data_IF_478622441980
#
_entry.id   IF_478622441980
#
_cell.length_a   1.000
_cell.length_b   1.000
_cell.length_c   1.000
_cell.angle_alpha   90.00
_cell.angle_beta   90.00
_cell.angle_gamma   90.00
#
_symmetry.space_group_name_H-M   'P 1'
#
loop_
_entity.id
_entity.type
_entity.pdbx_description
1 polymer ?
#
# COMPACT_ATOMS: atom_id res chain seq x y z
N UNK A 1 -8.95 5.30 -14.79
CA UNK A 1 -9.72 4.88 -13.87
C UNK A 1 -11.06 5.20 -13.10
N UNK A 2 -11.97 4.27 -12.64
CA UNK A 2 -12.77 5.19 -11.98
C UNK A 2 -12.63 4.63 -10.14
N UNK A 3 -12.36 5.44 -9.33
CA UNK A 3 -12.13 4.95 -8.21
C UNK A 3 -13.02 5.07 -7.38
N UNK A 4 -13.41 3.83 -6.71
CA UNK A 4 -14.82 3.43 -5.42
C UNK A 4 -14.21 4.00 -4.39
N UNK A 5 -15.25 5.20 -4.04
CA UNK A 5 -15.39 5.90 -2.86
C UNK A 5 -14.82 7.96 -3.27
N UNK A 6 -14.66 8.03 -4.42
CA UNK A 6 -14.68 9.08 -5.24
C UNK A 6 -15.16 9.49 -6.70
N UNK A 7 -14.83 8.43 -7.39
CA UNK A 7 -15.51 8.83 -8.71
C UNK A 7 -17.04 8.46 -8.89
N UNK A 8 -16.72 7.26 -7.79
CA UNK A 8 -18.52 6.26 -7.85
C UNK A 8 -18.46 5.87 -6.22
N UNK A 9 -19.55 4.97 -5.94
CA UNK A 9 -20.00 4.83 -4.96
C UNK A 9 -18.58 3.90 -4.25
N UNK A 10 -18.51 3.82 -3.10
CA UNK A 10 -17.69 3.32 -2.24
C UNK A 10 -18.00 1.30 -2.13
N UNK A 11 -17.14 0.66 -1.40
CA UNK A 11 -17.39 -0.65 -1.11
C UNK A 11 -18.36 -1.11 -0.06
N UNK A 12 -18.32 0.23 1.46
CA UNK A 12 -18.70 -0.35 2.21
C UNK A 12 -20.54 -0.47 2.00
N UNK A 13 -20.92 -1.69 1.34
CA UNK A 13 -21.83 -1.77 1.28
C UNK A 13 -22.19 -3.44 0.77
N UNK A 14 -22.67 -4.17 0.67
CA UNK A 14 -23.45 -5.62 0.14
C UNK A 14 -22.95 -6.03 -1.14
N UNK A 15 -23.19 -4.85 -1.86
CA UNK A 15 -22.71 -5.67 -3.13
C UNK A 15 -22.01 -3.94 -3.96
N UNK A 16 -20.65 -4.23 -4.76
CA UNK A 16 -20.31 -3.06 -5.50
C UNK A 16 -20.60 -3.05 -6.87
N UNK A 17 -20.38 -2.81 -7.80
CA UNK A 17 -20.22 -3.04 -9.35
C UNK A 17 -18.86 -2.17 -9.59
N UNK A 18 -18.17 -3.12 -9.89
CA UNK A 18 -16.49 -3.54 -10.20
C UNK A 18 -16.37 -3.22 -11.69
N UNK A 19 -15.54 -2.44 -12.48
CA UNK A 19 -14.76 -2.63 -13.65
C UNK A 19 -14.15 -3.90 -13.92
N UNK A 20 -14.64 -5.03 -14.45
CA UNK A 20 -13.51 -6.40 -14.59
C UNK A 20 -12.11 -6.16 -14.65
N UNK A 21 -11.37 -5.85 -15.74
CA UNK A 21 -10.19 -5.05 -15.62
C UNK A 21 -9.45 -4.52 -14.49
N UNK A 22 -10.07 -3.94 -13.44
CA UNK A 22 -9.93 -3.89 -12.33
C UNK A 22 -9.99 -4.93 -11.21
N UNK A 23 -10.31 -5.76 -11.64
CA UNK A 23 -10.19 -7.03 -11.02
C UNK A 23 -9.06 -8.66 -10.99
N UNK A 24 -8.41 -8.64 -9.54
CA UNK A 24 -7.51 -9.97 -9.72
C UNK A 24 -7.71 -11.33 -9.32
N UNK A 25 -7.15 -12.83 -9.48
CA UNK A 25 -7.37 -13.21 -8.96
C UNK A 25 -6.43 -13.51 -7.64
N UNK A 26 -7.35 -13.49 -6.15
CA UNK A 26 -6.60 -13.37 -5.20
C UNK A 26 -5.90 -15.21 -5.05
N UNK A 27 -4.43 -15.33 -4.83
CA UNK A 27 -4.09 -16.43 -4.45
C UNK A 27 -4.46 -17.12 -3.37
N UNK A 28 -4.50 -18.00 -3.29
CA UNK A 28 -5.44 -19.23 -2.47
C UNK A 28 -4.89 -19.08 -1.15
N UNK A 29 -3.20 -19.23 -1.04
CA UNK A 29 -2.80 -18.76 0.35
C UNK A 29 -3.16 -17.25 1.06
N UNK A 30 -3.85 -16.69 0.19
CA UNK A 30 -4.12 -15.63 0.77
C UNK A 30 -5.07 -15.42 1.65
N UNK A 31 -5.51 -15.60 3.28
CA UNK A 31 -6.82 -15.12 3.34
C UNK A 31 -7.55 -14.12 2.99
N UNK A 32 -9.13 -14.63 2.55
CA UNK A 32 -9.63 -13.12 1.72
C UNK A 32 -9.41 -12.00 2.78
N UNK A 33 -9.61 -11.46 4.18
CA UNK A 33 -9.91 -10.91 4.77
C UNK A 33 -8.42 -9.90 4.95
N UNK A 34 -7.71 -10.08 4.79
CA UNK A 34 -6.43 -10.08 4.79
C UNK A 34 -5.94 -9.70 3.32
N UNK A 35 -6.55 -10.11 2.40
CA UNK A 35 -6.18 -9.82 0.82
C UNK A 35 -7.06 -8.59 0.47
N UNK A 36 -8.09 -7.86 1.37
CA UNK A 36 -8.51 -6.87 0.99
C UNK A 36 -7.96 -5.63 0.94
N UNK A 37 -6.79 -5.31 1.40
CA UNK A 37 -6.46 -4.39 1.99
C UNK A 37 -5.35 -4.17 0.72
N UNK A 38 -5.04 -4.91 0.02
CA UNK A 38 -4.21 -4.84 -1.86
C UNK A 38 -4.40 -3.46 -2.12
N UNK A 39 -5.60 -3.62 -2.68
CA UNK A 39 -6.38 -2.70 -3.38
C UNK A 39 -5.37 -1.29 -3.07
N UNK A 40 -5.53 -0.57 -1.97
CA UNK A 40 -5.26 -0.06 -1.39
C UNK A 40 -3.84 0.54 -0.45
N UNK A 41 -4.15 0.04 0.25
CA UNK A 41 -2.18 -0.22 1.43
C UNK A 41 -1.44 -1.00 0.62
N UNK A 42 -1.63 -1.66 -0.17
CA UNK A 42 -0.23 -2.76 -0.62
C UNK A 42 0.30 -1.85 -2.05
N UNK A 43 -0.79 -1.58 -2.81
CA UNK A 43 -0.40 -1.11 -4.32
C UNK A 43 -0.71 0.12 -4.68
N UNK A 44 -0.84 0.93 -3.80
CA UNK A 44 -0.52 2.38 -3.62
C UNK A 44 0.73 2.76 -2.94
N UNK A 45 1.48 2.29 -1.72
CA UNK A 45 2.52 2.45 -1.65
C UNK A 45 3.88 1.71 -2.49
N UNK A 46 3.51 0.28 -3.24
CA UNK A 46 4.19 -0.10 -3.99
C UNK A 46 4.65 0.50 -5.86
N UNK A 47 3.39 1.29 -6.32
CA UNK A 47 3.65 2.43 -7.17
C UNK A 47 4.13 3.74 -6.67
N UNK A 48 4.29 3.68 -5.78
CA UNK A 48 5.33 5.64 -4.59
C UNK A 48 6.02 5.28 -5.04
N UNK A 49 6.68 3.50 -4.77
CA UNK A 49 8.10 3.59 -4.57
C UNK A 49 8.89 3.14 -5.94
N UNK A 50 7.96 2.11 -6.59
CA UNK A 50 8.42 1.66 -7.54
C UNK A 50 8.59 2.82 -8.97
N UNK A 51 7.06 3.10 -9.31
CA UNK A 51 7.14 3.90 -10.28
C UNK A 51 7.04 5.82 -10.34
N UNK A 52 6.74 6.25 -9.06
CA UNK A 52 6.66 7.37 -8.93
C UNK A 52 8.31 7.88 -8.40
N UNK A 53 8.77 7.23 -7.28
CA UNK A 53 9.31 7.81 -6.44
C UNK A 53 11.11 6.70 -7.46
N UNK A 54 10.75 5.99 -8.17
CA UNK A 54 11.56 4.99 -8.83
C UNK A 54 12.80 4.56 -8.03
N UNK A 55 12.52 4.59 -6.44
CA UNK A 55 14.23 3.92 -5.52
C UNK A 55 14.91 2.80 -6.34
N UNK A 56 16.21 3.75 -5.92
CA UNK A 56 17.62 2.52 -6.38
C UNK A 56 18.10 2.10 -4.88
N UNK A 57 18.75 1.21 -5.38
CA UNK A 57 19.72 0.41 -4.03
C UNK A 57 21.07 2.42 -3.90
N UNK A 58 20.67 2.08 -2.47
CA UNK A 58 21.59 3.45 -1.60
C UNK A 58 20.54 4.28 -1.62
N UNK A 59 19.93 4.87 -2.28
CA UNK A 59 18.47 6.15 -2.03
C UNK A 59 18.50 5.94 -0.80
N UNK A 60 18.12 7.56 -0.07
CA UNK A 60 17.82 7.35 1.27
C UNK A 60 16.32 7.87 0.90
N UNK A 61 15.14 6.97 1.74
CA UNK A 61 13.94 7.06 1.67
C UNK A 61 13.77 7.60 3.35
N UNK A 62 12.43 9.24 3.33
CA UNK A 62 11.80 9.23 4.07
C UNK A 62 10.53 9.02 4.29
N UNK A 63 9.89 8.12 5.41
CA UNK A 63 8.71 7.38 5.11
C UNK A 63 7.64 8.61 6.80
N UNK A 64 6.84 9.50 6.39
CA UNK A 64 5.90 10.14 7.32
C UNK A 64 5.00 8.99 7.49
N UNK A 65 4.44 8.35 8.53
CA UNK A 65 3.63 8.01 9.03
C UNK A 65 4.06 6.60 8.80
N UNK A 66 3.74 5.67 9.89
CA UNK A 66 3.90 4.22 9.74
C UNK A 66 2.81 3.42 9.96
N UNK A 67 1.61 3.57 9.14
CA UNK A 67 0.21 3.35 9.35
C UNK A 67 0.39 2.17 8.52
N UNK A 68 -0.95 1.83 8.01
CA UNK A 68 -0.93 0.62 6.75
C UNK A 68 -0.40 0.69 5.88
N UNK A 69 -0.66 2.17 5.28
CA UNK A 69 0.15 2.60 3.70
C UNK A 69 1.49 2.52 4.25
N UNK A 70 2.14 3.00 5.04
CA UNK A 70 3.37 3.68 5.45
C UNK A 70 4.20 2.73 5.43
N UNK A 71 3.92 1.58 6.19
CA UNK A 71 4.43 0.21 6.52
C UNK A 71 4.54 -0.40 5.42
N UNK A 72 4.09 -0.66 4.24
CA UNK A 72 4.49 -1.10 3.17
C UNK A 72 5.03 -0.07 2.40
N UNK A 73 5.45 1.26 2.71
CA UNK A 73 6.23 1.86 1.80
C UNK A 73 7.50 2.00 2.85
N UNK A 74 7.74 1.36 3.82
CA UNK A 74 9.09 0.80 4.20
C UNK A 74 9.45 -0.25 3.44
N UNK A 75 8.88 -1.68 3.65
CA UNK A 75 8.97 -2.53 3.02
C UNK A 75 9.72 -2.31 1.76
N UNK A 76 8.44 -1.77 1.22
CA UNK A 76 8.65 -1.85 -0.36
C UNK A 76 10.26 -1.18 -0.58
N UNK A 77 10.16 0.18 -0.33
CA UNK A 77 11.57 0.53 -0.27
C UNK A 77 13.10 0.44 0.49
N UNK A 78 12.76 -0.82 1.07
CA UNK A 78 13.92 -1.55 1.91
C UNK A 78 13.59 -2.55 1.06
N UNK A 79 12.72 -3.34 0.38
CA UNK A 79 12.86 -4.46 -0.89
C UNK A 79 13.66 -3.72 -2.04
N UNK A 80 13.90 -2.38 -2.54
CA UNK A 80 14.07 -1.55 -3.47
C UNK A 80 15.96 -0.95 -3.42
N UNK A 81 15.93 -1.92 -2.33
CA UNK A 81 17.52 -1.56 -1.65
C UNK A 81 17.80 0.32 -0.94
N UNK A 82 16.50 0.75 -0.73
CA UNK A 82 16.72 2.28 -0.65
C UNK A 82 17.40 1.82 1.52
N UNK A 83 17.90 2.85 1.78
CA UNK A 83 17.98 3.22 3.10
C UNK A 83 16.92 3.90 3.95
N UNK A 84 15.75 3.39 4.88
CA UNK A 84 14.51 3.88 5.03
C UNK A 84 14.49 4.61 6.52
N UNK A 85 14.40 5.86 6.88
CA UNK A 85 14.16 6.49 7.83
C UNK A 85 12.38 6.74 7.85
N UNK A 86 11.90 5.98 8.74
CA UNK A 86 10.78 6.21 9.70
C UNK A 86 10.43 7.09 10.48
N UNK A 87 9.08 7.77 9.94
CA UNK A 87 8.70 8.93 10.97
C UNK A 87 7.46 8.96 11.36
N UNK A 88 7.14 8.55 12.72
CA UNK A 88 5.40 8.64 13.14
C UNK A 88 5.09 9.45 14.99
N UNK A 89 5.17 9.91 15.10
CA UNK A 89 4.05 10.56 16.24
C UNK A 89 4.04 9.67 17.16
N UNK A 90 3.11 8.47 16.65
CA UNK A 90 3.06 6.97 17.50
C UNK A 90 4.17 6.10 17.58
N UNK A 91 4.63 5.89 19.01
CA UNK A 91 6.15 5.36 19.44
C UNK A 91 5.82 4.01 18.75
N UNK A 92 4.84 3.27 19.81
CA UNK A 92 4.23 2.04 19.04
C UNK A 92 4.41 1.51 17.76
N UNK A 93 3.78 2.76 16.75
CA UNK A 93 3.84 2.51 15.01
C UNK A 93 5.43 2.08 14.82
N UNK A 94 6.50 2.80 15.12
CA UNK A 94 7.85 2.73 14.94
C UNK A 94 8.54 1.44 15.38
N UNK A 95 8.18 0.94 16.34
CA UNK A 95 8.75 -0.80 16.70
C UNK A 95 7.78 -1.55 15.64
N UNK A 96 7.03 -1.16 14.64
CA UNK A 96 6.56 -1.92 13.64
C UNK A 96 7.27 -1.82 12.33
N UNK A 97 8.23 -1.08 12.16
CA UNK A 97 8.86 -0.58 11.18
C UNK A 97 10.51 -0.54 10.63
#
# INVERSE_FOLDING_TARGET
MRMFGNDVDGAYAEYVKAPAKDIFVLPPEIPLVEGCIIADAVTTPYHAVKNRAEVRPGDSVVVFGCGGVGLNVVQFARLAGGIVIAVDIVEERLEWA
#
